data_IF_120739920598
#
_entry.id   IF_120739920598
#
_cell.length_a   1.000
_cell.length_b   1.000
_cell.length_c   1.000
_cell.angle_alpha   90.00
_cell.angle_beta   90.00
_cell.angle_gamma   90.00
#
_symmetry.space_group_name_H-M   'P 1'
#
loop_
_entity.id
_entity.type
_entity.pdbx_description
1 polymer ?
#
# COMPACT_ATOMS: atom_id res chain seq x y z
N UNK A 1 -1.20 -21.35 -13.67
CA UNK A 1 -2.73 -20.65 -14.60
C UNK A 1 -1.77 -19.42 -15.56
N UNK A 2 -2.20 -19.54 -17.16
CA UNK A 2 -2.13 -18.62 -17.85
C UNK A 2 -2.90 -17.73 -17.45
N UNK A 3 -2.60 -16.27 -17.12
CA UNK A 3 -3.55 -14.97 -17.06
C UNK A 3 -4.39 -14.70 -18.34
N UNK A 4 -5.82 -14.72 -18.46
CA UNK A 4 -6.82 -14.24 -19.22
C UNK A 4 -7.02 -12.74 -19.67
N UNK A 5 -7.12 -12.11 -20.47
CA UNK A 5 -7.53 -10.70 -20.93
C UNK A 5 -8.29 -10.12 -19.98
N UNK A 6 -8.60 -10.58 -18.71
CA UNK A 6 -9.59 -10.05 -17.90
C UNK A 6 -8.34 -9.60 -16.26
N UNK A 7 -7.77 -10.78 -16.45
CA UNK A 7 -7.24 -10.52 -14.93
C UNK A 7 -5.84 -10.22 -15.42
N UNK A 8 -5.28 -10.22 -16.43
CA UNK A 8 -3.70 -9.84 -17.14
C UNK A 8 -3.71 -8.40 -16.39
N UNK A 9 -2.75 -8.37 -16.20
CA UNK A 9 -1.78 -6.79 -15.42
C UNK A 9 -1.79 -5.93 -16.50
N UNK A 10 -2.18 -4.66 -16.42
CA UNK A 10 -1.94 -3.68 -17.52
C UNK A 10 -0.83 -2.77 -16.78
N UNK A 11 0.30 -2.63 -17.23
CA UNK A 11 1.32 -1.78 -16.13
C UNK A 11 1.33 -0.39 -16.64
N UNK A 12 1.03 -0.29 -17.67
CA UNK A 12 0.75 1.38 -18.08
C UNK A 12 -0.20 1.91 -17.84
N UNK A 13 -1.11 1.37 -16.96
CA UNK A 13 -2.54 2.14 -16.46
C UNK A 13 -2.40 1.90 -15.28
N UNK A 14 -1.01 1.21 -14.54
CA UNK A 14 -1.08 0.50 -13.17
C UNK A 14 -0.78 1.78 -11.80
N UNK A 15 -1.32 1.97 -10.48
CA UNK A 15 -0.76 2.32 -9.96
C UNK A 15 0.03 1.51 -8.44
N UNK A 16 0.76 1.76 -7.67
CA UNK A 16 1.72 1.49 -6.79
C UNK A 16 1.14 1.60 -5.74
N UNK A 17 0.49 0.62 -4.49
CA UNK A 17 -0.02 1.12 -3.66
C UNK A 17 0.73 0.28 -2.41
N UNK A 18 1.83 1.15 -1.60
CA UNK A 18 2.66 0.76 -0.39
C UNK A 18 1.35 1.39 1.04
N UNK A 19 1.12 -0.08 1.80
CA UNK A 19 0.50 0.03 2.48
C UNK A 19 0.92 -0.45 3.92
N UNK A 20 0.75 0.52 5.07
CA UNK A 20 1.11 0.61 5.95
C UNK A 20 2.74 0.11 6.29
N UNK A 21 3.78 1.05 5.74
CA UNK A 21 5.35 1.15 5.74
C UNK A 21 5.50 2.23 6.99
N UNK A 22 5.00 2.07 8.06
CA UNK A 22 5.05 3.18 8.76
C UNK A 22 5.90 2.74 9.73
N UNK A 23 6.86 3.58 10.18
CA UNK A 23 8.02 3.30 11.61
C UNK A 23 7.42 2.63 12.68
N UNK A 24 6.51 2.75 13.23
CA UNK A 24 5.86 1.63 14.31
C UNK A 24 5.65 0.32 13.75
N UNK A 25 5.51 -0.67 12.89
CA UNK A 25 5.18 -1.38 12.15
C UNK A 25 6.84 -1.92 11.74
N UNK A 26 8.17 -1.55 12.08
CA UNK A 26 9.12 -2.33 11.37
C UNK A 26 10.24 -2.10 12.65
N UNK A 27 10.86 -3.03 13.06
CA UNK A 27 11.95 -3.67 14.01
C UNK A 27 11.47 -2.85 14.92
N UNK A 28 12.36 -1.72 15.40
CA UNK A 28 12.41 -0.97 15.85
C UNK A 28 11.45 -0.18 16.90
N UNK A 29 10.02 -0.82 15.92
CA UNK A 29 8.99 0.62 16.19
C UNK A 29 8.00 0.25 17.32
N UNK A 30 7.12 0.65 17.65
CA UNK A 30 5.95 0.61 18.91
C UNK A 30 5.48 -0.87 19.17
N UNK A 31 4.84 -1.14 17.41
CA UNK A 31 4.10 -2.71 17.33
C UNK A 31 4.97 -3.36 15.83
N UNK A 32 5.95 -3.88 16.09
CA UNK A 32 6.85 -4.36 14.50
C UNK A 32 5.97 -5.57 14.46
N UNK A 33 6.08 -5.65 13.04
CA UNK A 33 5.82 -6.82 12.26
C UNK A 33 6.55 -7.37 11.56
N UNK A 34 6.54 -8.69 11.81
CA UNK A 34 7.58 -9.39 11.76
C UNK A 34 7.52 -9.49 10.11
N UNK A 35 9.20 -9.40 9.69
CA UNK A 35 9.56 -9.17 8.01
C UNK A 35 9.28 -7.89 7.45
N UNK A 36 8.82 -7.20 8.19
CA UNK A 36 8.41 -5.91 7.02
C UNK A 36 9.73 -5.44 7.16
N UNK A 37 10.39 -5.15 8.45
CA UNK A 37 12.04 -4.18 7.50
C UNK A 37 12.84 -4.99 7.08
N UNK A 38 12.57 -5.98 6.49
CA UNK A 38 13.57 -7.07 5.63
C UNK A 38 12.83 -6.35 4.32
N UNK A 39 11.41 -6.21 4.01
CA UNK A 39 10.95 -5.78 2.79
C UNK A 39 11.12 -4.55 2.06
N UNK A 40 11.52 -3.08 3.12
CA UNK A 40 11.66 -2.15 2.87
C UNK A 40 12.86 -2.14 1.56
N UNK A 41 14.02 -3.07 1.09
CA UNK A 41 14.62 -2.36 0.18
C UNK A 41 13.96 -2.58 -1.34
N UNK A 42 12.67 -4.02 -1.56
CA UNK A 42 12.18 -4.37 -2.38
C UNK A 42 11.12 -3.09 -2.68
N UNK A 43 10.17 -2.78 -1.38
CA UNK A 43 9.39 -1.40 -1.78
C UNK A 43 9.85 -0.62 -1.96
N UNK A 44 11.27 -0.47 -1.81
CA UNK A 44 11.84 1.17 -2.02
C UNK A 44 12.27 0.69 -3.42
N UNK A 45 12.69 0.06 -4.61
CA UNK A 45 13.10 -0.59 -5.32
C UNK A 45 11.53 -0.04 -6.51
N UNK A 46 10.84 -0.73 -6.03
CA UNK A 46 9.27 -0.43 -6.77
C UNK A 46 8.83 1.01 -7.04
N UNK A 47 8.74 2.00 -5.49
CA UNK A 47 8.60 3.02 -5.31
C UNK A 47 9.61 3.47 -6.28
N UNK A 48 11.21 3.75 -6.37
CA UNK A 48 11.96 4.49 -7.46
C UNK A 48 11.16 4.36 -8.72
N UNK A 49 11.32 3.12 -9.09
CA UNK A 49 10.78 2.39 -10.65
C UNK A 49 9.52 3.40 -10.53
N UNK A 50 8.24 3.32 -10.31
CA UNK A 50 7.62 4.33 -10.40
C UNK A 50 7.42 5.69 -10.65
N UNK A 51 8.35 6.11 -9.23
CA UNK A 51 8.44 7.43 -9.73
C UNK A 51 9.32 7.82 -11.24
N UNK A 52 10.43 7.22 -11.33
CA UNK A 52 10.92 7.30 -12.99
C UNK A 52 9.85 7.16 -13.52
N UNK A 53 9.05 6.18 -13.64
CA UNK A 53 8.29 5.77 -14.79
C UNK A 53 6.84 7.32 -14.79
N UNK A 54 7.13 7.94 -13.84
CA UNK A 54 6.22 9.19 -13.32
C UNK A 54 4.33 8.22 -13.00
N UNK A 55 4.79 7.22 -12.29
CA UNK A 55 2.94 6.71 -12.85
C UNK A 55 2.89 6.70 -11.10
N UNK A 56 1.56 6.81 -10.70
CA UNK A 56 0.94 6.74 -9.63
C UNK A 56 1.40 5.92 -8.38
N UNK A 57 1.58 6.42 -7.43
CA UNK A 57 2.19 5.91 -5.98
C UNK A 57 0.67 6.64 -4.89
N UNK A 58 0.15 5.57 -4.02
CA UNK A 58 -0.49 5.83 -2.93
C UNK A 58 0.48 4.75 -1.57
N UNK A 59 1.26 5.75 -0.68
CA UNK A 59 1.52 4.98 0.55
C UNK A 59 -0.18 5.69 1.25
N UNK A 60 -0.17 4.06 1.80
CA UNK A 60 -1.57 3.79 2.46
C UNK A 60 -1.01 3.93 3.85
N UNK A 61 -1.89 4.26 4.86
CA UNK A 61 -1.27 4.42 6.48
C UNK A 61 -2.38 4.56 7.03
N UNK A 62 -2.00 4.09 8.41
CA UNK A 62 -3.04 3.96 9.83
C UNK A 62 -2.63 5.56 10.30
N UNK A 63 -3.57 5.77 11.07
CA UNK A 63 -3.62 7.09 12.19
C UNK A 63 -4.59 6.41 13.29
N UNK A 64 -3.74 5.81 14.47
CA UNK A 64 -4.95 5.60 15.44
C UNK A 64 -5.53 6.86 16.83
N UNK A 65 -6.41 7.21 16.15
CA UNK A 65 -6.62 8.68 16.85
C UNK A 65 -8.60 8.19 17.66
N UNK A 66 -8.72 8.48 19.05
CA UNK A 66 -10.02 8.28 19.01
C UNK A 66 -10.33 6.31 19.05
N UNK A 67 -11.72 6.39 18.95
CA UNK A 67 -12.37 5.50 18.82
C UNK A 67 -12.65 4.76 17.32
N UNK A 68 -12.31 5.33 16.64
CA UNK A 68 -12.52 4.48 15.03
C UNK A 68 -11.42 4.20 14.59
N UNK A 69 -10.99 2.92 15.51
CA UNK A 69 -9.97 1.88 14.95
C UNK A 69 -10.07 0.47 14.94
N UNK A 70 -9.34 -0.15 14.31
CA UNK A 70 -9.87 -2.00 14.22
C UNK A 70 -10.14 -2.40 15.94
N UNK A 71 -11.00 -3.03 15.78
CA UNK A 71 -11.85 -3.70 16.79
C UNK A 71 -10.50 -4.39 17.75
N UNK A 72 -9.80 -5.26 17.00
CA UNK A 72 -8.65 -5.80 17.29
C UNK A 72 -7.22 -5.05 18.90
N UNK A 73 -7.86 -3.68 17.50
CA UNK A 73 -6.37 -2.36 18.68
C UNK A 73 -6.81 -1.87 19.86
N UNK A 74 -8.22 -1.77 19.73
CA UNK A 74 -9.17 -0.86 21.21
C UNK A 74 -8.47 -1.24 22.12
N UNK A 75 -8.44 -2.00 22.61
CA UNK A 75 -7.94 -2.89 23.95
C UNK A 75 -6.21 -2.06 24.10
N UNK A 76 -5.87 -2.02 23.09
CA UNK A 76 -4.34 -2.04 23.50
C UNK A 76 -4.25 -0.38 23.22
N UNK A 77 -4.88 0.40 22.49
CA UNK A 77 -5.15 1.53 22.38
C UNK A 77 -5.56 2.04 23.99
N UNK A 78 -6.64 2.09 24.45
CA UNK A 78 -6.99 2.18 25.59
C UNK A 78 -6.33 1.69 26.57
N UNK A 79 -5.47 1.15 27.45
CA UNK A 79 -4.43 0.51 28.22
C UNK A 79 -3.56 1.46 28.00
N UNK A 80 -2.98 2.58 26.85
CA UNK A 80 -2.43 3.23 26.90
C UNK A 80 -1.24 2.80 25.64
N UNK A 81 -1.51 2.01 25.06
CA UNK A 81 -0.21 1.69 24.08
C UNK A 81 -0.53 2.99 22.94
N UNK A 82 1.01 3.19 22.76
CA UNK A 82 1.01 4.42 21.56
C UNK A 82 1.28 3.85 20.26
N UNK A 83 0.51 3.79 19.43
CA UNK A 83 0.98 2.70 17.79
C UNK A 83 0.56 3.84 17.02
N UNK A 84 1.60 4.48 16.04
CA UNK A 84 0.65 5.26 14.39
C UNK A 84 0.37 6.29 14.97
N UNK A 85 0.29 7.19 16.47
CA UNK A 85 -0.34 7.81 16.85
C UNK A 85 -0.06 9.33 16.11
N UNK A 86 -1.21 10.44 15.81
CA UNK A 86 -1.35 11.49 14.51
C UNK A 86 0.05 11.96 15.45
N UNK A 87 0.79 12.94 14.70
CA UNK A 87 1.97 13.63 14.68
C UNK A 87 3.24 13.24 15.40
N UNK A 88 3.11 11.87 15.15
CA UNK A 88 4.07 10.97 15.95
C UNK A 88 5.19 10.68 15.08
N UNK A 89 6.55 10.32 15.31
CA UNK A 89 7.82 10.04 14.58
C UNK A 89 7.39 8.14 14.01
N UNK A 90 6.21 7.72 14.93
CA UNK A 90 6.25 6.24 14.62
C UNK A 90 4.94 6.24 13.32
N UNK A 91 4.40 7.29 13.82
CA UNK A 91 2.94 7.44 12.58
C UNK A 91 3.71 7.49 11.15
N UNK A 92 4.99 8.05 10.97
CA UNK A 92 5.88 8.54 9.39
C UNK A 92 5.93 7.17 9.21
N UNK A 93 6.04 7.40 7.38
CA UNK A 93 6.02 6.52 6.27
C UNK A 93 8.11 6.28 6.49
N UNK A 94 8.34 5.10 6.73
CA UNK A 94 9.47 4.73 6.26
C UNK A 94 10.43 5.79 5.68
N UNK A 95 11.57 6.20 5.97
CA UNK A 95 12.00 7.22 5.46
C UNK A 95 12.52 7.01 4.12
N UNK A 96 13.21 5.46 3.27
CA UNK A 96 13.78 5.51 2.34
C UNK A 96 12.39 5.68 1.24
N UNK A 97 11.40 5.47 1.77
CA UNK A 97 10.07 5.60 0.65
C UNK A 97 9.51 6.49 0.44
N UNK A 98 10.44 8.05 1.33
CA UNK A 98 9.63 9.11 1.01
C UNK A 98 10.60 9.95 -0.18
N UNK A 99 9.74 10.56 -1.01
CA UNK A 99 11.01 11.18 -2.02
C UNK A 99 11.18 12.38 -1.38
N UNK A 100 11.00 12.98 -0.67
CA UNK A 100 11.87 13.73 0.85
C UNK A 100 11.77 13.66 2.03
N UNK A 101 13.20 13.67 2.91
CA UNK A 101 12.55 12.79 3.95
C UNK A 101 12.49 13.97 5.29
N UNK A 102 12.61 15.29 4.44
CA UNK A 102 11.48 17.09 5.47
C UNK A 102 9.56 16.49 5.15
N UNK A 103 9.60 15.96 4.55
CA UNK A 103 8.27 15.88 4.42
C UNK A 103 7.52 15.32 5.64
N UNK A 104 6.51 15.71 6.17
CA UNK A 104 6.23 15.34 7.27
C UNK A 104 4.43 14.97 6.94
N UNK A 105 3.73 14.55 7.76
CA UNK A 105 2.53 13.64 7.65
C UNK A 105 1.73 14.94 7.80
N UNK A 106 0.73 15.69 7.48
CA UNK A 106 -0.71 16.30 8.07
C UNK A 106 -1.49 15.07 8.47
N UNK A 107 -1.39 15.30 10.23
CA UNK A 107 -2.36 14.13 10.47
C UNK A 107 -3.80 14.55 10.46
N UNK A 108 -4.18 15.83 10.48
CA UNK A 108 -5.47 16.59 10.62
C UNK A 108 -6.13 16.36 8.79
N UNK A 109 -5.06 17.12 7.85
CA UNK A 109 -5.90 16.59 6.45
C UNK A 109 -6.22 15.42 6.48
N UNK A 110 -4.78 14.25 6.38
CA UNK A 110 -5.04 12.83 6.66
C UNK A 110 -6.59 12.35 7.18
N UNK A 111 -6.68 12.59 8.76
CA UNK A 111 -7.85 12.08 8.96
C UNK A 111 -8.95 12.67 8.76
N UNK A 112 -9.35 13.87 8.45
CA UNK A 112 -10.03 14.23 7.36
C UNK A 112 -10.52 13.68 6.31
N UNK A 113 -10.04 12.66 5.32
CA UNK A 113 -9.66 11.85 4.53
C UNK A 113 -9.25 13.05 3.16
N UNK A 114 -8.34 13.60 3.42
CA UNK A 114 -7.90 13.83 2.48
C UNK A 114 -6.74 13.84 2.07
N UNK A 115 -6.03 13.18 0.78
CA UNK A 115 -5.01 13.10 0.19
C UNK A 115 -3.48 13.70 0.27
N UNK A 116 -2.57 13.84 0.91
CA UNK A 116 -1.70 14.54 0.98
C UNK A 116 -0.49 14.44 0.03
N UNK A 117 -0.69 15.38 -1.01
CA UNK A 117 0.80 15.24 -2.32
C UNK A 117 2.18 15.17 -1.51
N UNK A 118 3.20 13.75 -1.62
CA UNK A 118 3.92 14.18 -1.48
C UNK A 118 5.36 14.48 -3.07
N UNK A 119 4.76 14.00 -3.82
CA UNK A 119 5.49 14.02 -5.34
C UNK A 119 4.91 14.07 -6.47
N UNK A 120 5.53 13.96 -7.52
CA UNK A 120 4.74 14.50 -8.40
C UNK A 120 3.36 13.68 -8.72
N UNK A 121 3.51 12.34 -8.86
CA UNK A 121 2.11 11.75 -8.89
C UNK A 121 2.01 10.78 -7.74
N UNK A 122 2.37 10.94 -6.81
CA UNK A 122 2.89 10.59 -5.42
C UNK A 122 2.30 11.00 -3.91
N UNK A 123 1.04 10.61 -3.73
CA UNK A 123 0.32 10.61 -2.28
C UNK A 123 0.27 9.59 -0.93
N UNK A 124 0.28 10.60 -0.04
CA UNK A 124 -0.27 9.74 1.25
C UNK A 124 -1.81 9.91 1.67
N UNK A 125 -2.11 8.64 1.79
CA UNK A 125 -3.74 8.92 2.23
C UNK A 125 -4.17 7.80 3.72
N UNK A 126 -4.91 8.33 4.30
CA UNK A 126 -5.13 7.50 5.44
C UNK A 126 -6.91 6.63 5.01
N UNK A 127 -6.24 5.67 6.27
CA UNK A 127 -7.82 4.89 5.97
C UNK A 127 -7.78 4.16 7.59
N UNK A 128 -9.89 4.00 7.57
CA UNK A 128 -10.03 3.75 9.15
C UNK A 128 -9.93 2.22 9.52
N UNK A 129 -9.56 1.50 8.09
CA UNK A 129 -9.94 0.08 8.76
C UNK A 129 -8.87 -1.01 7.58
N UNK A 130 -8.65 -2.24 7.67
CA UNK A 130 -8.16 -2.68 7.09
C UNK A 130 -8.20 -2.68 4.87
N UNK A 131 -8.95 -2.83 5.29
CA UNK A 131 -8.89 -2.08 3.35
C UNK A 131 -8.51 -1.06 3.16
N UNK A 132 -7.81 -0.75 1.78
CA UNK A 132 -7.64 0.52 1.63
C UNK A 132 -8.68 1.41 0.73
N UNK A 133 -9.51 0.80 0.18
CA UNK A 133 -10.97 0.79 -0.37
C UNK A 133 -11.94 1.87 0.68
N UNK A 134 -12.11 1.01 2.08
CA UNK A 134 -12.74 1.22 3.00
C UNK A 134 -12.72 2.58 3.63
N UNK A 135 -14.50 3.40 3.41
CA UNK A 135 -14.18 5.03 3.85
C UNK A 135 -13.40 5.55 3.47
N UNK A 136 -12.44 5.27 2.17
CA UNK A 136 -11.07 6.28 1.86
C UNK A 136 -11.35 6.68 0.24
N UNK A 137 -11.27 7.61 -0.14
CA UNK A 137 -11.05 8.57 -1.87
C UNK A 137 -10.37 7.72 -2.88
N UNK A 138 -9.85 6.62 -2.37
CA UNK A 138 -8.88 5.93 -3.30
C UNK A 138 -9.79 5.10 -4.24
N UNK A 139 -10.78 4.84 -4.87
CA UNK A 139 -11.75 4.54 -5.62
C UNK A 139 -11.82 5.70 -6.66
N UNK A 140 -12.05 6.58 -6.29
CA UNK A 140 -12.55 7.86 -6.66
C UNK A 140 -10.59 8.17 -7.50
N UNK A 141 -10.19 8.66 -6.78
CA UNK A 141 -8.63 9.35 -7.28
C UNK A 141 -7.90 7.84 -8.05
N UNK A 142 -7.97 6.65 -7.76
CA UNK A 142 -7.75 5.83 -9.08
C UNK A 142 -8.09 6.08 -10.36
N UNK A 143 -9.66 5.95 -10.60
CA UNK A 143 -10.49 6.12 -11.47
C UNK A 143 -10.19 7.10 -12.21
N UNK A 144 -9.83 8.76 -11.24
CA UNK A 144 -9.41 9.66 -12.03
C UNK A 144 -8.42 10.00 -12.89
N UNK A 145 -7.41 9.01 -12.29
CA UNK A 145 -5.91 8.65 -12.77
C UNK A 145 -6.18 7.82 -14.12
N UNK A 146 -7.31 6.89 -14.37
CA UNK A 146 -7.46 6.24 -15.14
C UNK A 146 -6.59 4.97 -14.75
N UNK A 147 -6.50 4.63 -13.72
CA UNK A 147 -5.65 3.14 -13.03
C UNK A 147 -6.72 2.08 -13.31
N UNK A 148 -6.71 1.19 -14.00
CA UNK A 148 -7.57 -0.33 -13.76
C UNK A 148 -6.60 -1.25 -13.17
N UNK A 149 -5.62 -0.92 -13.00
CA UNK A 149 -4.47 -2.23 -12.20
C UNK A 149 -3.92 -1.11 -10.84
N UNK A 150 -4.08 -2.31 -9.86
CA UNK A 150 -3.27 -2.08 -8.55
C UNK A 150 -1.93 -2.95 -8.31
N UNK A 151 -0.86 -2.55 -7.98
CA UNK A 151 0.28 -3.31 -7.80
C UNK A 151 0.38 -2.96 -6.11
N UNK A 152 0.52 -4.39 -5.58
CA UNK A 152 0.31 -3.74 -3.92
C UNK A 152 1.66 -4.50 -3.23
N UNK A 153 2.15 -3.38 -2.38
CA UNK A 153 3.35 -3.92 -1.46
C UNK A 153 2.95 -3.39 0.30
N UNK A 154 3.83 -3.64 1.07
CA UNK A 154 3.68 -3.34 2.26
C UNK A 154 3.32 -4.17 3.56
N UNK A 155 2.81 -4.22 4.14
CA UNK A 155 2.39 -4.95 5.26
C UNK A 155 1.20 -4.84 6.35
N UNK A 156 0.43 -6.21 6.83
CA UNK A 156 0.94 -7.33 6.73
C UNK A 156 0.12 -8.19 5.70
N UNK A 157 0.84 -9.23 4.95
CA UNK A 157 -0.59 -9.89 4.31
C UNK A 157 -2.00 -10.40 4.23
N UNK A 158 -1.50 -11.00 5.68
CA UNK A 158 -3.08 -11.53 6.29
C UNK A 158 -4.34 -10.20 6.53
N UNK A 159 -3.70 -9.14 6.46
CA UNK A 159 -4.37 -8.12 7.02
C UNK A 159 -5.26 -7.04 5.84
N UNK A 160 -3.97 -5.66 5.89
CA UNK A 160 -4.42 -4.82 5.01
C UNK A 160 -4.38 -5.16 3.79
N UNK A 161 -2.79 -5.98 2.95
CA UNK A 161 -3.04 -5.87 1.68
C UNK A 161 -4.19 -7.17 1.46
N UNK A 162 -4.65 -8.06 2.33
CA UNK A 162 -5.47 -9.41 1.76
C UNK A 162 -6.48 -8.49 1.77
N UNK A 163 -7.42 -7.53 2.59
CA UNK A 163 -8.28 -6.57 2.44
C UNK A 163 -9.11 -6.00 1.38
N UNK A 164 -7.41 -4.91 1.42
CA UNK A 164 -7.40 -4.47 0.25
C UNK A 164 -7.76 -5.12 -1.00
N UNK A 165 -7.04 -6.40 -1.50
CA UNK A 165 -6.78 -7.39 -2.94
C UNK A 165 -8.51 -7.79 -2.91
N UNK A 166 -8.98 -8.15 -1.80
CA UNK A 166 -10.58 -8.74 -2.29
C UNK A 166 -11.38 -7.05 -2.13
N UNK A 167 -11.14 -6.25 -2.12
CA UNK A 167 -11.74 -4.71 -2.34
C UNK A 167 -11.96 -4.26 -3.58
N UNK A 168 -10.52 -4.43 -4.15
CA UNK A 168 -10.04 -4.18 -5.37
C UNK A 168 -10.80 -5.12 -6.34
N UNK A 169 -10.92 -6.50 -5.88
CA UNK A 169 -11.23 -7.08 -7.14
C UNK A 169 -12.52 -7.07 -7.13
N UNK A 170 -13.67 -6.83 -5.99
CA UNK A 170 -15.27 -6.31 -6.14
C UNK A 170 -15.26 -5.13 -7.22
N UNK A 171 -14.19 -4.72 -7.16
CA UNK A 171 -14.50 -3.02 -8.07
C UNK A 171 -13.44 -3.20 -9.35
N UNK A 172 -13.54 -4.38 -10.20
CA UNK A 172 -13.21 -5.13 -11.15
C UNK A 172 -11.32 -4.24 -11.80
N UNK A 173 -10.89 -4.47 -10.41
CA UNK A 173 -8.92 -4.14 -10.66
C UNK A 173 -8.03 -5.14 -11.17
N UNK A 174 -7.40 -5.25 -11.85
CA UNK A 174 -6.95 -5.88 -12.00
C UNK A 174 -5.48 -6.04 -10.86
N UNK A 175 -4.94 -7.10 -10.54
CA UNK A 175 -4.30 -7.20 -9.15
C UNK A 175 -3.19 -7.59 -9.07
N UNK A 176 -1.90 -7.08 -8.80
CA UNK A 176 -0.62 -7.27 -8.73
C UNK A 176 -0.41 -7.61 -7.47
N UNK A 177 -0.18 -8.65 -6.86
CA UNK A 177 0.68 -8.84 -5.11
C UNK A 177 2.09 -9.00 -5.16
N UNK A 178 2.89 -8.07 -4.97
CA UNK A 178 4.30 -8.58 -4.80
C UNK A 178 4.98 -8.98 -3.94
N UNK A 179 5.06 -10.02 -4.17
CA UNK A 179 5.11 -11.31 -3.02
C UNK A 179 6.47 -11.43 -2.05
N UNK A 180 7.48 -10.61 -2.63
CA UNK A 180 8.79 -10.51 -1.59
C UNK A 180 8.97 -8.91 -1.38
N UNK A 181 7.87 -8.05 -1.76
CA UNK A 181 7.44 -6.77 -0.94
C UNK A 181 6.13 -6.73 -0.09
N UNK A 182 5.94 -7.84 0.11
CA UNK A 182 5.12 -7.79 0.95
C UNK A 182 5.24 -9.08 2.54
N UNK A 183 5.13 -8.42 3.60
CA UNK A 183 5.72 -9.32 5.08
C UNK A 183 4.22 -10.24 5.18
N UNK A 184 4.68 -11.07 6.00
CA UNK A 184 3.74 -12.49 6.08
C UNK A 184 3.20 -12.95 4.70
N UNK A 185 3.78 -13.38 3.80
CA UNK A 185 2.50 -14.39 2.83
C UNK A 185 3.93 -15.66 2.93
N UNK A 186 3.19 -16.44 2.77
CA UNK A 186 3.06 -17.92 2.65
C UNK A 186 2.48 -18.50 1.63
N UNK A 187 2.98 -19.88 1.27
CA UNK A 187 2.51 -20.33 0.15
C UNK A 187 0.72 -20.44 -0.01
N UNK A 188 0.52 -20.95 1.12
CA UNK A 188 -1.47 -21.20 1.58
C UNK A 188 -2.12 -19.99 1.11
N UNK A 189 -1.82 -19.08 1.66
CA UNK A 189 -1.75 -17.68 1.42
C UNK A 189 -2.01 -17.12 0.20
N UNK A 190 -0.99 -17.59 -0.81
CA UNK A 190 -0.27 -17.13 -1.82
C UNK A 190 -2.10 -17.90 -3.15
N UNK A 191 -1.67 -19.06 -2.74
CA UNK A 191 -2.90 -20.11 -3.37
C UNK A 191 -4.13 -19.16 -3.16
N UNK A 192 -4.78 -18.92 -2.21
CA UNK A 192 -6.17 -18.47 -1.89
C UNK A 192 -6.21 -17.08 -3.21
N UNK A 193 -5.01 -16.46 -2.83
CA UNK A 193 -5.46 -15.00 -3.75
C UNK A 193 -5.22 -15.03 -5.08
N UNK A 194 -4.58 -16.48 -5.84
CA UNK A 194 -4.50 -16.86 -7.16
C UNK A 194 -5.95 -17.34 -7.96
N UNK A 195 -6.59 -18.10 -6.74
CA UNK A 195 -7.82 -18.29 -7.06
C UNK A 195 -8.75 -16.77 -7.50
N UNK A 196 -8.28 -15.99 -7.08
CA UNK A 196 -9.43 -14.70 -7.37
C UNK A 196 -8.87 -13.82 -8.44
N UNK A 197 -7.70 -14.59 -9.11
CA UNK A 197 -7.11 -13.69 -10.61
C UNK A 197 -5.84 -13.21 -10.73
N UNK A 198 -5.47 -12.76 -8.70
CA UNK A 198 -4.36 -12.44 -8.47
C UNK A 198 -3.14 -12.61 -9.22
N UNK A 199 -2.41 -11.93 -9.86
CA UNK A 199 -0.68 -12.07 -10.20
C UNK A 199 -0.11 -12.04 -9.05
N UNK A 200 0.46 -13.15 -8.43
CA UNK A 200 1.79 -12.64 -7.56
C UNK A 200 3.01 -13.13 -8.30
N UNK A 201 3.99 -11.86 -8.04
CA UNK A 201 5.13 -11.17 -8.67
C UNK A 201 6.05 -11.00 -7.68
N UNK A 202 7.64 -11.67 -7.84
CA UNK A 202 8.76 -10.90 -7.21
C UNK A 202 8.68 -9.25 -7.98
N UNK A 203 9.37 -8.52 -7.22
CA UNK A 203 9.53 -6.83 -7.78
C UNK A 203 10.71 -7.17 -8.55
N UNK A 204 11.71 -7.96 -9.05
CA UNK A 204 11.90 -7.85 -10.35
C UNK A 204 11.62 -8.02 -11.91
N UNK A 205 10.37 -8.64 -11.50
CA UNK A 205 9.52 -8.81 -12.73
C UNK A 205 8.39 -7.74 -12.98
N UNK A 206 8.29 -6.96 -12.05
CA UNK A 206 7.33 -5.73 -11.53
C UNK A 206 7.74 -4.74 -12.03
N UNK A 207 9.39 -4.37 -11.48
CA UNK A 207 10.18 -3.53 -12.08
C UNK A 207 10.58 -3.30 -14.00
N UNK A 208 10.56 -4.98 -14.11
CA UNK A 208 10.71 -5.13 -15.45
C UNK A 208 9.78 -4.51 -16.44
N UNK A 209 8.69 -4.86 -15.95
CA UNK A 209 7.53 -4.69 -16.70
C UNK A 209 6.81 -3.37 -16.57
N UNK A 210 7.35 -2.47 -15.60
CA UNK A 210 7.13 -1.13 -14.99
C UNK A 210 8.02 -0.34 -16.49
N UNK A 211 9.39 -1.08 -16.36
CA UNK A 211 10.76 -0.04 -16.84
C UNK A 211 10.09 -0.05 -18.93
N UNK A 212 9.81 -0.92 -19.03
CA UNK A 212 9.19 -1.51 -20.43
C UNK A 212 7.82 -1.61 -21.23
N UNK A 213 7.12 -1.14 -20.23
CA UNK A 213 5.54 -0.59 -20.79
C UNK A 213 5.79 1.00 -21.01
N UNK A 214 4.59 0.95 -21.99
CA UNK A 214 4.60 2.25 -22.63
C UNK A 214 4.38 3.46 -21.47
N UNK A 215 4.66 4.95 -21.62
CA UNK A 215 4.36 6.39 -21.05
C UNK A 215 2.67 5.60 -21.18
N UNK A 216 2.43 6.51 -19.64
CA UNK A 216 1.12 6.73 -19.76
C UNK A 216 0.33 7.65 -20.28
N UNK A 217 -1.24 6.99 -21.24
CA UNK A 217 -1.78 7.97 -21.80
C UNK A 217 -1.78 9.33 -21.25
N UNK A 218 -1.80 10.93 -21.51
CA UNK A 218 -1.18 11.95 -20.69
C UNK A 218 -2.92 12.23 -21.02
#
# INVERSE_FOLDING_TARGET
MALDEFTAPHFNSSALLVIDTQVDFLDDGASPIVGTSGRLPKITRLVETYRSAGRPIVHVIRLYDGDDVDLVRRAALRDGVSIVRPGSAGAQIAPSLMPDRDVELDSEALLAGRLQQVGRNEVVMWKPRWSAFHRTPLDDHLRDLGVDTVVVAGCNFPNCPRATIFDASERDYRIVLVQDATSEITPDRLTDVVKLGVCAMPTEVVVREIATAPAALQ
#
